data_IF_137109533345
#
_entry.id   IF_137109533345
#
_cell.length_a   1.000
_cell.length_b   1.000
_cell.length_c   1.000
_cell.angle_alpha   90.00
_cell.angle_beta   90.00
_cell.angle_gamma   90.00
#
_symmetry.space_group_name_H-M   'P 1'
#
loop_
_entity.id
_entity.type
_entity.pdbx_description
1 polymer ?
#
# COMPACT_ATOMS: atom_id res chain seq x y z
N UNK A 1 4.59 -3.04 16.84
CA UNK A 1 4.12 -2.20 15.68
C UNK A 1 5.45 -1.01 15.34
N UNK A 2 5.43 -0.61 14.49
CA UNK A 2 7.01 -0.14 13.73
C UNK A 2 6.85 1.35 13.98
N UNK A 3 5.44 2.13 13.92
CA UNK A 3 5.25 3.64 14.39
C UNK A 3 5.89 3.99 15.95
N UNK A 4 5.47 3.06 16.97
CA UNK A 4 5.77 3.19 18.41
C UNK A 4 7.62 2.87 18.33
N UNK A 5 7.96 2.07 17.87
CA UNK A 5 9.46 1.59 18.07
C UNK A 5 10.29 3.07 17.58
N UNK A 6 9.73 3.19 16.33
CA UNK A 6 10.34 4.59 15.52
C UNK A 6 9.82 5.72 16.63
N UNK A 7 8.80 6.25 16.86
CA UNK A 7 8.59 7.24 17.82
C UNK A 7 9.90 7.79 18.98
N UNK A 8 10.16 6.46 19.54
CA UNK A 8 10.55 6.45 20.55
C UNK A 8 12.18 5.67 20.57
N UNK A 9 12.81 5.95 19.29
CA UNK A 9 14.17 5.58 18.58
C UNK A 9 14.80 6.65 18.36
N UNK A 10 16.07 7.08 19.11
CA UNK A 10 16.96 8.36 18.97
C UNK A 10 17.38 8.42 17.52
N UNK A 11 17.52 7.21 16.82
CA UNK A 11 17.98 7.05 15.47
C UNK A 11 17.28 7.85 14.67
N UNK A 12 16.04 7.78 14.58
CA UNK A 12 14.83 8.59 13.56
C UNK A 12 14.07 9.43 14.22
N UNK A 13 15.02 10.29 14.67
CA UNK A 13 14.66 11.97 15.46
C UNK A 13 14.69 12.77 13.85
N UNK A 14 13.75 13.65 13.79
CA UNK A 14 13.97 14.31 13.02
C UNK A 14 14.51 14.02 11.30
N UNK A 15 14.08 13.18 11.30
CA UNK A 15 14.50 12.02 9.87
C UNK A 15 12.98 11.22 9.29
N UNK A 16 13.32 11.20 8.02
CA UNK A 16 12.14 10.25 7.37
C UNK A 16 12.57 8.69 7.63
N UNK A 17 10.76 8.18 7.46
CA UNK A 17 11.03 6.80 8.14
C UNK A 17 9.97 6.34 7.07
N UNK A 18 10.76 4.95 6.11
CA UNK A 18 9.51 4.82 5.17
C UNK A 18 9.51 3.07 5.74
N UNK A 19 8.44 3.00 5.44
CA UNK A 19 7.85 1.51 5.54
C UNK A 19 7.76 0.59 4.35
N UNK A 20 8.86 0.13 4.03
CA UNK A 20 9.28 -0.84 2.88
C UNK A 20 9.80 -1.95 2.91
N UNK A 21 9.12 -2.52 3.47
CA UNK A 21 9.40 -4.16 3.75
C UNK A 21 9.79 -4.95 2.80
N UNK A 22 10.77 -5.47 2.02
CA UNK A 22 10.54 -6.37 0.96
C UNK A 22 9.73 -7.73 0.58
N UNK A 23 9.09 -7.67 1.81
CA UNK A 23 7.87 -9.11 1.52
C UNK A 23 6.65 -8.13 1.24
N UNK A 24 6.76 -7.27 0.94
CA UNK A 24 5.31 -6.35 0.88
C UNK A 24 5.35 -5.49 -0.46
N UNK A 25 6.13 -5.70 -1.28
CA UNK A 25 6.25 -5.24 -2.20
C UNK A 25 5.28 -5.73 -3.18
N UNK A 26 4.32 -5.59 -3.59
CA UNK A 26 3.51 -6.26 -5.18
C UNK A 26 2.99 -5.19 -5.87
N UNK A 27 2.79 -5.73 -7.33
CA UNK A 27 1.71 -4.88 -8.37
C UNK A 27 0.36 -5.81 -7.81
N UNK A 28 -0.79 -5.05 -8.71
CA UNK A 28 -2.07 -5.01 -8.54
C UNK A 28 -2.20 -6.39 -9.43
N UNK A 29 -1.45 -7.27 -10.36
CA UNK A 29 -1.59 -8.17 -11.28
C UNK A 29 -1.16 -8.97 -10.34
N UNK A 30 -0.29 -9.24 -9.67
CA UNK A 30 0.88 -10.35 -8.60
C UNK A 30 -0.52 -10.18 -7.48
N UNK A 31 -1.18 -9.13 -6.43
CA UNK A 31 -1.89 -9.41 -5.31
C UNK A 31 -3.32 -10.21 -6.05
N UNK A 32 -3.56 -9.50 -7.18
CA UNK A 32 -5.20 -10.74 -7.73
C UNK A 32 -4.75 -12.24 -8.18
N UNK A 33 -3.11 -12.27 -9.06
CA UNK A 33 -3.22 -13.52 -8.98
C UNK A 33 -2.61 -14.28 -8.12
N UNK A 34 -2.09 -14.16 -6.87
CA UNK A 34 -1.95 -14.55 -5.63
C UNK A 34 -3.19 -15.00 -4.93
N UNK A 35 -4.04 -13.72 -4.72
CA UNK A 35 -5.58 -14.14 -4.30
C UNK A 35 -6.18 -14.93 -5.19
N UNK A 36 -6.00 -15.43 -6.26
CA UNK A 36 -7.10 -16.62 -7.41
C UNK A 36 -6.08 -17.88 -6.58
N UNK A 37 -5.18 -17.79 -6.69
CA UNK A 37 -4.54 -18.95 -6.43
C UNK A 37 -4.78 -19.22 -4.81
N UNK A 38 -5.20 -18.53 -3.33
CA UNK A 38 -5.47 -18.47 -2.16
C UNK A 38 -6.54 -18.96 -2.06
N UNK A 39 -7.96 -18.64 -2.75
CA UNK A 39 -9.45 -18.69 -3.01
C UNK A 39 -9.68 -19.81 -3.50
N UNK A 40 -8.70 -20.05 -4.50
CA UNK A 40 -8.97 -21.34 -5.65
C UNK A 40 -10.21 -20.85 -6.69
N UNK A 41 -10.39 -19.48 -7.10
CA UNK A 41 -11.15 -19.19 -7.62
C UNK A 41 -10.76 -17.96 -8.59
N UNK A 42 -11.11 -17.81 -10.25
CA UNK A 42 -10.43 -16.46 -11.04
C UNK A 42 -11.46 -15.52 -11.22
N UNK A 43 -11.20 -14.80 -11.11
CA UNK A 43 -11.74 -13.22 -11.10
C UNK A 43 -11.56 -12.55 -13.26
N UNK A 44 -12.84 -12.30 -13.74
CA UNK A 44 -12.68 -11.24 -14.40
C UNK A 44 -11.99 -9.98 -14.32
N UNK A 45 -10.68 -9.55 -15.03
CA UNK A 45 -10.28 -8.45 -14.80
C UNK A 45 -10.33 -7.42 -15.88
N UNK A 46 -11.53 -6.69 -15.36
CA UNK A 46 -11.60 -5.20 -15.76
C UNK A 46 -10.76 -4.23 -15.85
N UNK A 47 -10.20 -3.97 -16.72
CA UNK A 47 -8.99 -2.26 -16.98
C UNK A 47 -9.71 -0.95 -16.95
N UNK A 48 -9.33 0.04 -16.17
CA UNK A 48 -9.54 1.48 -15.99
C UNK A 48 -8.34 1.91 -16.77
N UNK A 49 -8.29 2.95 -18.03
CA UNK A 49 -7.17 3.18 -18.24
C UNK A 49 -6.39 4.50 -17.66
N UNK A 50 -5.32 5.17 -18.12
CA UNK A 50 -5.04 6.42 -17.14
C UNK A 50 -5.90 7.68 -17.35
N UNK A 51 -6.07 7.76 -18.46
CA UNK A 51 -6.98 8.78 -19.35
C UNK A 51 -8.01 8.65 -18.79
N UNK A 52 -9.02 7.89 -18.39
CA UNK A 52 -10.19 7.65 -17.93
C UNK A 52 -10.45 8.05 -16.20
N UNK A 53 -9.04 7.34 -15.46
CA UNK A 53 -9.06 7.92 -13.69
C UNK A 53 -8.42 8.88 -13.99
N UNK A 54 -7.84 9.71 -14.82
CA UNK A 54 -7.58 11.21 -14.62
C UNK A 54 -9.06 12.05 -14.54
N UNK A 55 -9.57 11.84 -15.90
CA UNK A 55 -10.70 12.24 -16.14
C UNK A 55 -11.81 12.55 -15.47
N UNK A 56 -11.88 11.53 -14.14
CA UNK A 56 -12.76 11.12 -13.29
C UNK A 56 -12.29 12.12 -12.44
N UNK A 57 -11.06 12.61 -11.84
CA UNK A 57 -10.40 13.11 -10.83
C UNK A 57 -10.68 14.96 -11.18
N UNK A 58 -10.69 14.99 -12.86
CA UNK A 58 -11.26 16.60 -12.85
C UNK A 58 -12.60 16.51 -13.14
N UNK A 59 -13.53 15.78 -13.30
CA UNK A 59 -15.01 15.53 -12.87
C UNK A 59 -15.82 15.45 -12.07
N UNK A 60 -15.37 14.90 -10.98
CA UNK A 60 -16.08 14.12 -9.65
C UNK A 60 -15.77 15.45 -9.41
N UNK A 61 -17.36 15.58 -8.28
CA UNK A 61 -17.37 16.32 -7.16
C UNK A 61 -16.13 16.31 -6.02
N UNK A 62 -16.32 17.49 -4.96
CA UNK A 62 -15.22 17.18 -4.12
C UNK A 62 -16.23 17.04 -3.35
N UNK A 63 -15.91 15.56 -1.70
CA UNK A 63 -14.75 14.84 -2.16
C UNK A 63 -14.36 13.89 -2.85
N UNK A 64 -15.62 13.41 -4.33
CA UNK A 64 -15.68 12.27 -4.44
C UNK A 64 -14.32 12.10 -5.58
N UNK A 65 -13.42 13.60 -6.13
CA UNK A 65 -12.22 13.18 -6.72
C UNK A 65 -11.16 12.89 -5.92
N UNK A 66 -11.20 13.06 -4.80
CA UNK A 66 -10.29 12.88 -3.95
C UNK A 66 -9.44 11.13 -4.17
N UNK A 67 -10.35 10.09 -3.65
CA UNK A 67 -10.31 8.68 -3.84
C UNK A 67 -9.46 8.24 -5.29
N UNK A 68 -9.99 8.42 -6.44
CA UNK A 68 -9.52 8.39 -7.92
C UNK A 68 -8.25 9.14 -7.93
N UNK A 69 -7.78 10.22 -7.41
CA UNK A 69 -6.66 10.78 -7.26
C UNK A 69 -5.46 10.06 -6.94
N UNK A 70 -5.84 9.52 -5.31
CA UNK A 70 -4.89 8.61 -4.80
C UNK A 70 -5.29 7.02 -5.40
N UNK A 71 -6.25 6.56 -6.30
CA UNK A 71 -6.01 5.37 -6.85
C UNK A 71 -4.76 5.88 -8.08
N UNK A 72 -5.25 7.06 -8.87
CA UNK A 72 -4.02 6.68 -9.45
C UNK A 72 -2.53 7.06 -8.65
N UNK A 73 -2.10 7.88 -8.02
CA UNK A 73 -0.81 8.27 -7.65
C UNK A 73 -0.43 6.65 -7.49
N UNK A 74 -1.19 6.09 -6.32
CA UNK A 74 -0.65 4.88 -5.67
C UNK A 74 -0.61 3.84 -6.55
N UNK A 75 -1.27 3.47 -7.72
CA UNK A 75 -1.67 1.91 -8.51
C UNK A 75 -1.61 2.50 -10.16
N UNK A 76 -1.19 3.36 -10.42
CA UNK A 76 -0.87 3.85 -12.04
C UNK A 76 0.67 4.38 -12.21
N UNK A 77 0.77 5.41 -11.44
CA UNK A 77 2.00 5.77 -11.02
C UNK A 77 3.13 5.65 -10.26
N UNK A 78 2.52 4.93 -9.37
CA UNK A 78 3.78 4.01 -8.50
C UNK A 78 4.34 4.72 -7.31
N UNK A 79 3.83 6.01 -7.20
CA UNK A 79 4.52 6.97 -6.44
C UNK A 79 5.07 6.54 -4.99
N UNK A 80 4.41 5.44 -4.43
CA UNK A 80 5.07 4.73 -3.33
C UNK A 80 5.97 4.12 -3.81
N UNK A 81 6.35 3.77 -4.47
CA UNK A 81 7.68 2.57 -5.49
C UNK A 81 9.01 4.03 -6.59
N UNK A 82 8.31 4.62 -6.77
CA UNK A 82 8.72 5.44 -8.13
C UNK A 82 9.91 6.26 -7.46
N UNK A 83 10.60 6.03 -6.60
CA UNK A 83 11.78 7.01 -5.99
C UNK A 83 12.57 5.37 -5.03
N UNK A 84 14.25 5.99 -4.95
CA UNK A 84 15.15 5.23 -4.27
C UNK A 84 15.40 6.17 -2.80
N UNK A 85 15.51 4.80 -1.87
CA UNK A 85 15.23 5.31 -0.61
C UNK A 85 16.79 6.34 -0.15
N UNK A 86 16.51 7.02 -0.20
CA UNK A 86 17.93 8.12 0.34
C UNK A 86 18.91 7.75 1.41
N UNK A 87 19.91 8.42 1.12
CA UNK A 87 21.23 8.08 2.38
C UNK A 87 20.45 8.62 3.45
N UNK A 88 20.19 9.66 3.67
CA UNK A 88 19.26 10.17 4.87
C UNK A 88 17.36 9.99 5.00
N UNK A 89 17.27 8.60 4.27
CA UNK A 89 16.13 8.26 4.94
C UNK A 89 16.32 6.69 5.47
N UNK A 90 15.15 6.77 6.39
CA UNK A 90 15.54 4.90 6.93
C UNK A 90 14.53 4.31 6.76
N UNK A 91 14.38 2.77 6.28
CA UNK A 91 13.96 1.92 6.25
C UNK A 91 13.28 0.99 6.99
N UNK A 92 12.35 1.22 8.31
CA UNK A 92 11.85 0.22 9.23
C UNK A 92 11.94 -0.96 9.47
N UNK A 93 12.14 -2.22 8.53
CA UNK A 93 12.94 -3.17 8.53
C UNK A 93 14.03 -3.15 8.54
N UNK A 94 14.66 -2.42 7.80
CA UNK A 94 15.90 -2.60 8.32
C UNK A 94 16.55 -1.51 9.58
N UNK A 95 16.20 -0.99 10.48
CA UNK A 95 15.70 -0.58 11.74
C UNK A 95 15.83 -1.10 12.91
N UNK A 96 15.09 -2.48 12.51
CA UNK A 96 14.33 -3.48 13.31
C UNK A 96 14.45 -4.82 12.91
N UNK A 97 15.41 -5.05 12.07
CA UNK A 97 15.55 -6.68 11.51
C UNK A 97 14.74 -7.88 12.62
N UNK A 98 14.67 -7.98 13.54
CA UNK A 98 14.15 -8.86 14.82
C UNK A 98 12.77 -9.04 14.76
N UNK A 99 11.88 -7.50 14.15
CA UNK A 99 10.73 -7.36 14.47
C UNK A 99 9.76 -8.43 12.52
N UNK A 100 9.39 -8.88 13.57
CA UNK A 100 8.46 -9.84 12.33
C UNK A 100 7.48 -8.75 11.71
N UNK A 101 7.15 -8.26 11.00
CA UNK A 101 5.98 -8.08 10.17
C UNK A 101 5.57 -9.30 9.82
N UNK A 102 4.09 -8.62 9.33
CA UNK A 102 3.16 -9.35 8.60
C UNK A 102 3.81 -9.57 7.35
N UNK A 103 3.58 -10.39 6.52
CA UNK A 103 4.29 -10.53 4.76
C UNK A 103 2.90 -10.61 4.18
N UNK A 104 2.29 -10.02 2.85
CA UNK A 104 1.51 -10.22 2.06
C UNK A 104 0.46 -11.85 2.02
N UNK A 105 1.42 -12.78 1.96
CA UNK A 105 1.08 -14.01 1.83
C UNK A 105 0.23 -14.07 3.23
N UNK A 106 0.81 -13.84 4.72
CA UNK A 106 0.16 -14.16 5.86
C UNK A 106 -0.80 -13.28 5.98
N UNK A 107 -1.25 -11.65 5.14
CA UNK A 107 -2.35 -10.80 5.33
C UNK A 107 -3.32 -11.56 4.32
N UNK A 108 -2.79 -12.16 3.39
CA UNK A 108 -4.03 -12.75 2.76
C UNK A 108 -4.08 -14.14 3.17
N UNK A 109 -3.83 -15.08 3.73
CA UNK A 109 -4.33 -15.84 4.73
C UNK A 109 -5.47 -15.54 5.93
N UNK A 110 -4.71 -14.46 6.67
CA UNK A 110 -5.87 -13.61 7.52
C UNK A 110 -7.20 -13.63 6.91
N UNK A 111 -7.56 -12.40 5.45
CA UNK A 111 -8.40 -12.41 4.88
C UNK A 111 -9.06 -13.84 4.35
N UNK A 112 -8.54 -14.85 4.20
CA UNK A 112 -9.07 -16.35 4.21
C UNK A 112 -10.28 -16.56 5.21
N UNK A 113 -9.18 -16.81 6.81
CA UNK A 113 -10.06 -16.83 7.42
C UNK A 113 -10.43 -16.07 8.34
N UNK A 114 -10.41 -14.95 8.56
CA UNK A 114 -11.11 -13.84 9.51
C UNK A 114 -10.24 -12.53 9.19
N UNK A 115 -11.55 -11.95 7.91
CA UNK A 115 -11.35 -10.71 7.40
C UNK A 115 -11.61 -9.62 8.37
N UNK A 116 -10.69 -8.60 8.27
CA UNK A 116 -10.88 -7.43 9.03
C UNK A 116 -11.94 -6.90 8.07
N UNK A 117 -13.34 -5.65 8.91
CA UNK A 117 -14.01 -5.04 8.45
C UNK A 117 -13.67 -4.12 7.41
N UNK A 118 -13.95 -3.85 6.33
CA UNK A 118 -13.57 -2.84 5.41
C UNK A 118 -13.75 -1.57 6.00
N UNK A 119 -13.16 -0.39 5.43
CA UNK A 119 -13.09 1.06 6.29
C UNK A 119 -13.03 2.06 5.25
N UNK A 120 -13.65 3.10 5.78
CA UNK A 120 -13.01 4.06 4.56
C UNK A 120 -12.45 5.14 5.18
N UNK A 121 -11.86 6.47 4.64
CA UNK A 121 -10.95 7.64 5.04
C UNK A 121 -12.32 8.58 4.72
N UNK A 122 -11.68 9.53 5.94
CA UNK A 122 -12.70 10.78 5.79
C UNK A 122 -11.64 11.94 4.88
N UNK A 123 -12.68 12.18 3.86
CA UNK A 123 -12.16 13.22 3.23
C UNK A 123 -12.98 14.35 3.29
N UNK A 124 -12.62 15.59 3.79
CA UNK A 124 -12.95 16.79 3.64
C UNK A 124 -13.26 17.97 2.59
#
# INVERSE_FOLDING_TARGET
MYTIKVANDPRTCNRIVIYRPSKNIISQNELISLWEQKCGQNFRKDFVTEEEIVKQSETLPHPENIPVSILHSVFVRGDLMAFEIGEEDLEASELYPDYNYTSIHQLLDIFLVNPPAPASAAFQ
#
